data_IF_983060800992
#
_entry.id   IF_983060800992
#
_cell.length_a   1.000
_cell.length_b   1.000
_cell.length_c   1.000
_cell.angle_alpha   90.00
_cell.angle_beta   90.00
_cell.angle_gamma   90.00
#
_symmetry.space_group_name_H-M   'P 1'
#
loop_
_entity.id
_entity.type
_entity.pdbx_description
1 polymer ?
#
# COMPACT_ATOMS: atom_id res chain seq x y z
N UNK A 1 6.13 -31.65 14.76
CA UNK A 1 6.35 -31.70 12.97
C UNK A 1 6.14 -30.34 12.52
N UNK A 2 6.91 -29.79 12.35
CA UNK A 2 6.94 -27.91 12.29
C UNK A 2 6.79 -27.88 10.30
N UNK A 3 5.82 -28.17 9.87
CA UNK A 3 5.27 -28.05 8.31
C UNK A 3 5.35 -26.33 8.51
N UNK A 4 6.42 -25.79 7.66
CA UNK A 4 6.65 -24.68 7.24
C UNK A 4 5.95 -25.01 5.75
N UNK A 5 4.54 -24.42 5.79
CA UNK A 5 3.71 -24.05 4.19
C UNK A 5 4.49 -23.56 3.48
N UNK A 6 4.54 -23.70 1.97
CA UNK A 6 5.36 -22.53 1.13
C UNK A 6 5.07 -21.39 1.53
N UNK A 7 5.44 -20.77 1.50
CA UNK A 7 4.60 -19.10 1.85
C UNK A 7 3.66 -19.23 0.82
N UNK A 8 2.48 -19.32 0.76
CA UNK A 8 1.85 -19.05 -0.99
C UNK A 8 1.91 -17.59 -1.20
N UNK A 9 2.79 -17.59 -1.77
CA UNK A 9 3.54 -15.71 -2.81
C UNK A 9 2.39 -15.91 -3.76
N UNK A 10 1.39 -16.67 -3.92
CA UNK A 10 -0.07 -16.46 -4.70
C UNK A 10 -1.11 -15.91 -4.25
N UNK A 11 -1.57 -15.98 -2.72
CA UNK A 11 -2.09 -15.51 -1.99
C UNK A 11 -1.38 -14.28 -1.69
N UNK A 12 -0.56 -14.22 -1.04
CA UNK A 12 0.17 -12.67 -0.75
C UNK A 12 0.04 -11.82 -2.51
N UNK A 13 0.41 -12.49 -3.08
CA UNK A 13 0.30 -11.68 -4.70
C UNK A 13 -0.83 -11.25 -4.78
N UNK A 14 -2.11 -12.09 -4.68
CA UNK A 14 -3.49 -11.80 -5.04
C UNK A 14 -3.76 -10.79 -3.99
N UNK A 15 -3.63 -10.94 -2.54
CA UNK A 15 -4.26 -10.05 -1.37
C UNK A 15 -3.06 -8.35 -2.00
N UNK A 16 -2.31 -8.22 -2.30
CA UNK A 16 -1.33 -7.19 -2.43
C UNK A 16 -1.77 -6.19 -3.93
N UNK A 17 -2.13 -7.39 -4.81
CA UNK A 17 -2.97 -7.14 -5.92
C UNK A 17 -4.36 -6.14 -6.05
N UNK A 18 -5.04 -6.95 -5.17
CA UNK A 18 -6.76 -6.75 -4.73
C UNK A 18 -6.13 -5.20 -3.86
N UNK A 19 -5.43 -5.02 -3.05
CA UNK A 19 -5.34 -3.77 -1.81
C UNK A 19 -4.96 -2.63 -2.86
N UNK A 20 -4.20 -3.26 -3.79
CA UNK A 20 -3.49 -2.05 -4.69
C UNK A 20 -4.30 -0.98 -5.53
N UNK A 21 -5.04 -2.41 -6.09
CA UNK A 21 -6.61 -1.78 -7.24
C UNK A 21 -7.30 -1.29 -5.83
N UNK A 22 -7.62 -1.44 -4.87
CA UNK A 22 -8.60 -0.60 -4.36
C UNK A 22 -8.13 0.96 -3.86
N UNK A 23 -6.79 0.75 -3.66
CA UNK A 23 -6.41 2.11 -3.30
C UNK A 23 -6.37 3.04 -5.04
N UNK A 24 -5.88 2.18 -5.87
CA UNK A 24 -5.79 3.13 -7.36
C UNK A 24 -7.05 3.08 -7.44
N UNK A 25 -8.45 2.83 -7.14
CA UNK A 25 -9.48 3.01 -7.51
C UNK A 25 -10.14 4.12 -6.21
N UNK A 26 -9.56 3.94 -5.34
CA UNK A 26 -10.24 5.41 -4.34
C UNK A 26 -9.11 6.54 -4.84
N UNK A 27 -7.83 6.84 -5.37
CA UNK A 27 -6.99 7.63 -5.98
C UNK A 27 -7.86 8.30 -7.29
N UNK A 28 -8.44 7.30 -7.95
CA UNK A 28 -8.90 8.02 -9.61
C UNK A 28 -10.07 8.36 -9.14
N UNK A 29 -10.97 7.76 -8.34
CA UNK A 29 -12.37 8.89 -7.35
C UNK A 29 -11.99 10.14 -6.79
N UNK A 30 -11.16 9.87 -6.16
CA UNK A 30 -11.09 11.41 -5.12
C UNK A 30 -10.17 12.35 -6.08
N UNK A 31 -9.28 11.73 -7.22
CA UNK A 31 -9.29 12.67 -8.47
C UNK A 31 -10.01 13.45 -9.38
N UNK A 32 -10.82 12.89 -9.48
CA UNK A 32 -12.28 13.10 -9.60
C UNK A 32 -13.29 14.20 -9.38
N UNK A 33 -13.21 13.79 -8.05
CA UNK A 33 -13.85 14.65 -6.71
C UNK A 33 -13.10 15.96 -7.00
N UNK A 34 -11.54 15.92 -6.76
CA UNK A 34 -10.92 17.24 -6.90
C UNK A 34 -11.17 18.22 -7.89
N UNK A 35 -11.05 17.57 -9.05
CA UNK A 35 -11.68 18.50 -9.89
C UNK A 35 -12.98 18.49 -10.50
N UNK A 36 -13.58 18.41 -9.68
CA UNK A 36 -15.43 18.95 -9.52
C UNK A 36 -15.13 20.40 -8.57
N UNK A 37 -14.15 20.55 -7.66
CA UNK A 37 -13.79 21.92 -6.61
C UNK A 37 -14.58 21.56 -5.57
N UNK A 38 -14.91 20.14 -5.12
CA UNK A 38 -15.00 19.61 -4.11
C UNK A 38 -14.06 19.71 -3.01
N UNK A 39 -13.78 19.57 -1.41
CA UNK A 39 -13.02 19.54 -0.53
C UNK A 39 -12.39 18.27 -1.20
N UNK A 40 -11.23 18.10 -1.68
CA UNK A 40 -10.05 17.15 -1.22
C UNK A 40 -10.30 15.70 -0.70
N UNK A 41 -10.91 14.95 -0.44
CA UNK A 41 -10.97 13.95 0.87
C UNK A 41 -9.55 13.95 1.75
N UNK A 42 -9.48 14.24 2.57
CA UNK A 42 -8.78 14.25 3.91
C UNK A 42 -7.94 12.69 3.56
N UNK A 43 -8.90 11.19 3.27
CA UNK A 43 -8.35 10.14 3.09
C UNK A 43 -7.76 10.14 2.08
N UNK A 44 -7.63 10.59 1.04
CA UNK A 44 -6.96 10.73 0.15
C UNK A 44 -5.22 10.67 0.35
N UNK A 45 -4.86 12.34 0.88
CA UNK A 45 -3.60 12.73 1.54
C UNK A 45 -3.52 11.51 2.47
N UNK A 46 -4.82 10.52 3.30
CA UNK A 46 -3.69 10.51 4.02
C UNK A 46 -3.42 8.59 3.70
N UNK A 47 -4.40 7.99 2.27
CA UNK A 47 -3.87 7.32 2.26
C UNK A 47 -2.46 7.35 1.40
N UNK A 48 -2.01 8.25 0.61
CA UNK A 48 -0.84 8.92 -0.18
C UNK A 48 0.66 8.99 0.43
N UNK A 49 -0.11 9.73 2.01
CA UNK A 49 1.29 9.43 3.17
C UNK A 49 1.20 7.94 3.88
N UNK A 50 0.16 7.18 3.83
CA UNK A 50 0.30 5.62 4.30
C UNK A 50 1.40 4.89 3.28
N UNK A 51 1.17 5.29 1.64
CA UNK A 51 1.75 4.46 0.81
C UNK A 51 2.97 4.99 0.68
N UNK A 52 3.83 6.54 0.99
CA UNK A 52 5.27 6.77 1.53
C UNK A 52 5.59 6.06 2.26
N UNK A 53 4.80 6.26 3.21
CA UNK A 53 5.57 5.46 4.93
C UNK A 53 5.89 4.13 4.26
N UNK A 54 4.69 3.20 3.97
CA UNK A 54 5.25 1.56 3.47
C UNK A 54 6.47 1.85 2.69
N UNK A 55 6.75 2.51 1.57
CA UNK A 55 7.32 2.66 0.81
C UNK A 55 8.86 3.03 1.66
N UNK A 56 8.57 4.28 2.42
CA UNK A 56 9.62 4.27 3.53
C UNK A 56 10.28 3.42 4.14
N UNK A 57 9.39 2.40 4.47
CA UNK A 57 9.18 0.78 5.20
C UNK A 57 10.28 0.33 4.86
N UNK A 58 10.03 0.15 3.39
CA UNK A 58 10.74 -1.17 2.78
C UNK A 58 12.30 -0.54 2.35
N UNK A 59 12.34 0.84 2.06
CA UNK A 59 13.58 1.62 2.01
C UNK A 59 14.41 1.99 3.02
N UNK A 60 13.91 2.07 4.08
CA UNK A 60 14.19 1.98 5.36
C UNK A 60 15.80 0.37 5.38
N UNK A 61 16.72 1.42 5.83
CA UNK A 61 18.00 0.47 5.89
C UNK A 61 17.44 -0.73 6.87
N UNK A 62 17.23 -2.43 6.19
CA UNK A 62 17.30 -3.78 7.04
C UNK A 62 19.01 -3.24 8.12
N UNK A 63 18.50 -3.58 9.40
CA UNK A 63 19.67 -3.13 10.43
C UNK A 63 20.69 -4.99 9.77
N UNK A 64 21.94 -3.84 9.52
CA UNK A 64 23.08 -4.71 9.12
C UNK A 64 23.56 -5.32 10.31
N UNK A 65 23.36 -6.54 10.71
CA UNK A 65 23.60 -7.10 11.69
C UNK A 65 25.65 -7.02 11.53
N UNK A 66 26.35 -5.98 11.79
CA UNK A 66 27.56 -5.87 12.00
C UNK A 66 27.65 -6.64 13.19
N UNK A 67 28.36 -8.22 13.03
CA UNK A 67 29.07 -8.79 14.28
C UNK A 67 30.11 -9.24 13.24
#
# INVERSE_FOLDING_TARGET
MNTRLPQDVWVYRMVVAALGLAVLASLIGAIMLAIEGRPTPELLVALGSAAVGGLAGLLAPSPLNRR
#
